data_IF_262572131346
#
_entry.id   IF_262572131346
#
_cell.length_a   1.000
_cell.length_b   1.000
_cell.length_c   1.000
_cell.angle_alpha   90.00
_cell.angle_beta   90.00
_cell.angle_gamma   90.00
#
_symmetry.space_group_name_H-M   'P 1'
#
loop_
_entity.id
_entity.type
_entity.pdbx_description
1 polymer ?
#
# COMPACT_ATOMS: atom_id res chain seq x y z
N UNK A 1 -34.26 19.85 -6.13
CA UNK A 1 -33.27 20.85 -4.89
C UNK A 1 -32.69 20.36 -3.69
N UNK A 2 -32.86 19.50 -3.30
CA UNK A 2 -31.89 18.53 -2.04
C UNK A 2 -30.61 18.12 -2.58
N UNK A 3 -30.85 17.06 -4.27
CA UNK A 3 -29.42 16.87 -4.70
C UNK A 3 -28.66 18.05 -4.31
N UNK A 4 -29.00 19.20 -5.04
CA UNK A 4 -28.15 20.10 -5.34
C UNK A 4 -27.46 20.63 -4.22
N UNK A 5 -28.06 21.10 -2.93
CA UNK A 5 -28.10 21.39 -2.28
C UNK A 5 -26.63 20.31 -1.06
N UNK A 6 -27.20 19.05 -1.34
CA UNK A 6 -26.34 18.13 -0.94
C UNK A 6 -24.44 18.21 -1.19
N UNK A 7 -24.84 18.24 -2.70
CA UNK A 7 -23.51 18.42 -3.56
C UNK A 7 -22.97 19.77 -3.65
N UNK A 8 -23.63 21.09 -3.10
CA UNK A 8 -23.01 22.42 -3.21
C UNK A 8 -22.78 22.21 -1.20
N UNK A 9 -22.96 21.39 -0.23
CA UNK A 9 -22.67 21.42 0.77
C UNK A 9 -21.06 20.40 0.82
N UNK A 10 -21.55 18.98 0.29
CA UNK A 10 -19.87 18.35 0.29
C UNK A 10 -18.92 19.25 -0.39
N UNK A 11 -19.11 19.90 -1.43
CA UNK A 11 -18.28 21.06 -2.28
C UNK A 11 -17.47 22.35 -1.18
N UNK A 12 -18.14 22.46 -0.06
CA UNK A 12 -17.80 23.51 0.90
C UNK A 12 -17.29 22.63 1.76
N UNK A 13 -17.15 21.32 2.05
CA UNK A 13 -17.03 20.90 3.21
C UNK A 13 -15.33 20.26 2.73
N UNK A 14 -15.21 19.76 1.25
CA UNK A 14 -14.00 19.41 0.72
C UNK A 14 -13.01 20.72 0.97
N UNK A 15 -13.68 21.88 0.11
CA UNK A 15 -13.08 22.95 0.46
C UNK A 15 -12.31 23.35 1.54
N UNK A 16 -13.04 23.67 2.85
CA UNK A 16 -12.88 23.12 4.16
C UNK A 16 -11.80 22.50 4.57
N UNK A 17 -11.87 21.61 4.25
CA UNK A 17 -10.28 20.17 4.68
C UNK A 17 -9.11 20.52 3.61
N UNK A 18 -9.59 20.94 2.11
CA UNK A 18 -8.07 21.47 1.58
C UNK A 18 -7.50 22.63 2.23
N UNK A 19 -7.82 23.60 3.07
CA UNK A 19 -7.19 25.12 3.72
C UNK A 19 -6.59 24.28 5.63
N UNK A 20 -7.26 23.06 5.23
CA UNK A 20 -6.75 22.79 6.91
C UNK A 20 -5.51 22.29 6.82
N UNK A 21 -5.71 21.19 5.61
CA UNK A 21 -4.60 20.32 5.35
C UNK A 21 -3.21 21.26 4.66
N UNK A 22 -3.93 22.75 4.41
CA UNK A 22 -2.48 23.43 3.76
C UNK A 22 -1.93 24.13 4.80
N UNK A 23 -2.16 24.19 5.82
CA UNK A 23 -2.20 25.06 7.36
C UNK A 23 -1.49 24.32 8.59
N UNK A 24 -1.08 23.12 8.09
CA UNK A 24 0.16 22.38 9.47
C UNK A 24 0.54 21.69 8.49
N UNK A 25 1.87 21.74 9.34
CA UNK A 25 3.02 21.64 8.93
C UNK A 25 4.44 22.26 7.93
N UNK A 26 5.29 23.06 8.51
CA UNK A 26 6.56 23.45 7.86
C UNK A 26 7.26 23.21 9.15
N UNK A 27 8.43 22.17 8.40
CA UNK A 27 9.49 21.84 9.38
C UNK A 27 10.63 22.87 9.34
N UNK A 28 10.52 23.47 10.54
CA UNK A 28 12.00 24.33 10.31
C UNK A 28 13.02 23.29 10.01
N UNK A 29 13.72 22.84 9.04
CA UNK A 29 14.98 22.57 9.15
C UNK A 29 16.46 23.58 9.88
N UNK A 30 16.55 23.03 10.88
CA UNK A 30 17.83 23.71 11.47
C UNK A 30 18.93 23.14 11.19
N UNK A 31 19.29 24.41 9.85
CA UNK A 31 20.77 24.57 9.65
C UNK A 31 21.36 24.03 11.12
N UNK A 32 22.56 23.75 11.66
CA UNK A 32 23.65 23.83 12.54
C UNK A 32 25.14 23.34 11.73
N UNK A 33 25.67 24.62 11.37
CA UNK A 33 27.21 24.38 11.00
C UNK A 33 28.29 24.19 11.58
N UNK A 34 29.16 23.68 11.00
CA UNK A 34 30.72 24.12 11.34
C UNK A 34 31.38 23.89 12.92
N UNK A 35 32.05 22.50 12.93
CA UNK A 35 33.07 22.88 13.31
C UNK A 35 33.98 21.62 13.72
N UNK A 36 35.33 21.93 12.43
CA UNK A 36 36.24 20.59 12.46
C UNK A 36 37.56 19.95 13.52
N UNK A 37 38.02 18.76 13.10
CA UNK A 37 38.87 18.62 13.51
C UNK A 37 39.31 16.80 13.52
N UNK A 38 40.30 16.62 12.87
CA UNK A 38 41.06 15.69 12.33
C UNK A 38 41.18 14.10 12.48
N UNK A 39 41.35 13.53 11.37
CA UNK A 39 42.48 12.38 10.68
C UNK A 39 42.43 11.09 12.21
N UNK A 40 42.25 10.16 11.41
CA UNK A 40 43.10 8.93 11.51
C UNK A 40 42.39 7.60 10.85
N UNK A 41 43.32 6.64 10.34
CA UNK A 41 43.40 5.98 9.08
C UNK A 41 42.43 4.74 9.26
N UNK A 42 41.89 4.32 8.09
CA UNK A 42 41.36 2.44 7.74
C UNK A 42 41.73 1.25 8.26
N UNK A 43 41.60 0.14 7.94
CA UNK A 43 40.24 -0.03 7.64
C UNK A 43 38.95 -1.43 7.90
N UNK A 44 37.89 -1.01 7.64
CA UNK A 44 37.44 -2.82 7.90
C UNK A 44 36.13 -2.56 7.30
N UNK A 45 35.88 -3.89 5.94
CA UNK A 45 34.70 -3.92 5.41
C UNK A 45 33.69 -4.70 6.47
N UNK A 46 32.36 -3.48 6.19
CA UNK A 46 31.27 -3.98 6.70
C UNK A 46 30.19 -3.22 5.80
N UNK A 47 29.92 -3.77 4.99
CA UNK A 47 28.78 -3.30 4.28
C UNK A 47 27.58 -2.89 5.16
N UNK A 48 27.06 -1.99 5.34
CA UNK A 48 25.55 -1.80 5.82
C UNK A 48 24.59 -1.42 5.15
N UNK A 49 23.75 -2.53 4.88
CA UNK A 49 22.82 -2.12 3.96
C UNK A 49 22.12 -0.26 4.05
N UNK A 50 22.30 -0.20 2.80
CA UNK A 50 21.58 1.13 2.74
C UNK A 50 20.07 0.84 2.75
N UNK A 51 19.79 1.67 4.31
CA UNK A 51 18.35 1.89 4.47
C UNK A 51 18.16 2.63 3.50
N UNK A 52 17.40 2.55 2.42
CA UNK A 52 16.64 3.16 1.47
C UNK A 52 15.61 4.19 2.24
N UNK A 53 15.71 5.29 2.11
CA UNK A 53 14.34 6.16 3.16
C UNK A 53 13.31 5.40 3.03
N UNK A 54 12.96 4.90 4.23
CA UNK A 54 11.07 4.61 4.41
C UNK A 54 10.39 5.22 3.22
N UNK A 55 9.31 5.21 2.45
CA UNK A 55 8.73 6.25 1.83
C UNK A 55 7.82 6.52 2.96
N UNK A 56 7.89 8.01 3.60
CA UNK A 56 6.88 8.83 4.27
C UNK A 56 5.66 8.15 4.07
N UNK A 57 4.89 8.32 4.89
CA UNK A 57 3.24 7.96 4.49
C UNK A 57 2.50 9.12 3.71
N UNK A 58 3.31 10.25 3.64
CA UNK A 58 2.92 11.13 2.57
C UNK A 58 3.41 10.84 1.36
N UNK A 59 4.23 10.20 0.91
CA UNK A 59 4.52 9.92 0.00
C UNK A 59 4.10 8.25 -0.72
N UNK A 60 3.81 7.80 0.05
CA UNK A 60 2.17 6.26 -0.15
C UNK A 60 0.90 7.15 -0.39
N UNK A 61 0.78 8.02 0.07
CA UNK A 61 -0.46 8.61 0.06
C UNK A 61 -0.60 9.50 -1.01
N UNK A 62 0.46 10.28 -1.90
CA UNK A 62 0.24 10.57 -3.27
C UNK A 62 0.47 9.76 -4.28
N UNK A 63 1.30 8.79 -4.22
CA UNK A 63 1.16 7.56 -4.92
C UNK A 63 0.05 6.86 -5.02
N UNK A 64 -0.50 6.22 -3.86
CA UNK A 64 -1.43 5.85 -4.01
C UNK A 64 -3.03 6.80 -4.74
N UNK A 65 -2.84 7.79 -4.34
CA UNK A 65 -3.58 8.69 -5.08
C UNK A 65 -3.49 8.81 -6.46
N UNK A 66 -2.60 8.57 -7.17
CA UNK A 66 -1.91 8.43 -8.38
C UNK A 66 -2.44 6.99 -9.20
N UNK A 67 -2.34 6.28 -8.51
CA UNK A 67 -2.74 4.81 -8.99
C UNK A 67 -4.35 4.33 -8.70
N UNK A 68 -4.81 5.07 -7.80
CA UNK A 68 -6.63 4.81 -7.23
C UNK A 68 -7.23 4.88 -8.14
N UNK A 69 -7.05 5.86 -9.18
CA UNK A 69 -8.08 6.06 -10.40
C UNK A 69 -8.06 4.46 -10.94
N UNK A 70 -6.90 4.49 -11.49
CA UNK A 70 -6.52 2.77 -12.50
C UNK A 70 -7.04 1.24 -11.45
N UNK A 71 -6.93 1.70 -10.41
CA UNK A 71 -7.22 0.39 -9.49
C UNK A 71 -8.71 0.16 -9.67
N UNK A 72 -9.38 1.33 -9.39
CA UNK A 72 -10.75 1.55 -9.28
C UNK A 72 -11.59 0.78 -10.86
N UNK A 73 -11.34 1.42 -11.95
CA UNK A 73 -11.26 0.72 -13.29
C UNK A 73 -10.93 -0.41 -13.33
N UNK A 74 -9.91 -0.82 -12.76
CA UNK A 74 -9.69 -2.47 -12.90
C UNK A 74 -10.75 -3.07 -12.11
N UNK A 75 -10.98 -2.66 -10.87
CA UNK A 75 -11.46 -3.52 -9.93
C UNK A 75 -13.62 -3.37 -10.32
N UNK A 76 -14.17 -2.38 -11.31
CA UNK A 76 -14.89 -2.48 -12.00
C UNK A 76 -14.79 -2.94 -13.55
N UNK A 77 -13.96 -3.49 -14.15
CA UNK A 77 -13.52 -4.49 -15.21
C UNK A 77 -13.64 -5.60 -14.74
N UNK A 78 -14.28 -6.99 -15.63
CA UNK A 78 -13.93 -8.47 -15.16
C UNK A 78 -12.28 -8.50 -15.81
N UNK A 79 -11.91 -8.55 -14.64
CA UNK A 79 -10.36 -9.34 -15.10
C UNK A 79 -10.34 -11.11 -15.83
N UNK A 80 -10.16 -10.78 -16.86
CA UNK A 80 -9.81 -11.65 -17.44
C UNK A 80 -8.47 -12.01 -17.41
N UNK A 81 -7.83 -12.65 -17.03
CA UNK A 81 -6.45 -13.35 -17.06
C UNK A 81 -6.50 -15.23 -17.47
N UNK A 82 -5.50 -15.47 -18.10
CA UNK A 82 -5.18 -16.51 -18.29
C UNK A 82 -5.13 -17.62 -17.39
N UNK A 83 -5.72 -18.95 -17.00
CA UNK A 83 -5.57 -19.92 -15.71
C UNK A 83 -4.03 -20.16 -15.59
N UNK A 84 -2.98 -19.82 -16.49
CA UNK A 84 -1.94 -20.04 -16.44
C UNK A 84 -1.32 -19.12 -15.59
N UNK A 85 -1.50 -17.71 -15.90
CA UNK A 85 -1.21 -16.81 -15.31
C UNK A 85 -1.49 -16.33 -13.95
N UNK A 86 -2.68 -16.38 -13.46
CA UNK A 86 -3.52 -16.70 -12.50
C UNK A 86 -2.34 -17.14 -11.34
N UNK A 87 -2.41 -15.70 -10.11
CA UNK A 87 -1.14 -16.21 -9.10
C UNK A 87 -2.11 -17.33 -8.15
N UNK A 88 -1.34 -18.20 -7.30
CA UNK A 88 -1.59 -19.16 -6.78
C UNK A 88 -1.29 -17.94 -5.15
N UNK A 89 -2.06 -18.22 -4.06
CA UNK A 89 -1.92 -17.23 -2.79
C UNK A 89 -1.65 -18.31 -1.55
N UNK A 90 -1.22 -19.63 -2.01
CA UNK A 90 -0.60 -20.61 -0.74
C UNK A 90 -0.33 -22.07 -1.56
N UNK A 91 0.89 -22.55 -0.94
CA UNK A 91 1.60 -23.51 -1.72
C UNK A 91 0.87 -24.65 -0.09
N UNK A 92 0.27 -25.78 -1.01
CA UNK A 92 -0.32 -27.01 -0.42
C UNK A 92 1.26 -27.96 0.48
N UNK A 93 1.90 -27.90 -0.37
CA UNK A 93 3.28 -28.94 -0.32
C UNK A 93 4.17 -27.87 0.57
N UNK A 94 3.75 -26.77 1.01
CA UNK A 94 4.91 -26.13 1.96
C UNK A 94 4.69 -26.85 3.37
N UNK A 95 5.78 -26.74 4.20
CA UNK A 95 5.95 -27.19 5.40
C UNK A 95 5.40 -25.57 6.59
N UNK A 96 5.27 -24.57 5.36
CA UNK A 96 5.08 -23.50 6.67
C UNK A 96 3.28 -23.37 6.81
N UNK A 97 3.30 -22.52 8.28
CA UNK A 97 2.15 -22.57 8.99
C UNK A 97 1.15 -21.80 8.37
N UNK A 98 -0.18 -22.32 7.95
CA UNK A 98 -0.97 -21.21 7.26
C UNK A 98 -1.49 -19.78 7.18
N UNK A 99 -1.53 -19.46 8.68
CA UNK A 99 -1.09 -18.21 9.13
C UNK A 99 -0.12 -17.51 8.42
N UNK A 100 1.49 -18.18 8.65
CA UNK A 100 2.56 -17.53 7.94
C UNK A 100 2.12 -17.68 6.47
N UNK A 101 2.01 -18.29 5.64
CA UNK A 101 1.50 -18.05 4.16
C UNK A 101 0.12 -16.92 3.68
N UNK A 102 -0.20 -16.80 4.61
CA UNK A 102 -1.35 -15.55 4.56
C UNK A 102 -0.68 -14.43 4.80
N UNK A 103 0.28 -13.85 6.16
CA UNK A 103 1.20 -13.09 5.84
C UNK A 103 2.04 -12.95 4.70
N UNK A 104 2.68 -13.95 4.02
CA UNK A 104 3.73 -14.13 2.69
C UNK A 104 2.78 -13.37 1.63
N UNK A 105 1.55 -14.01 1.90
CA UNK A 105 0.67 -13.39 0.65
C UNK A 105 0.21 -12.03 0.94
N UNK A 106 -0.04 -11.39 1.99
CA UNK A 106 -0.29 -10.02 2.08
C UNK A 106 1.00 -9.36 1.87
N UNK A 107 2.18 -9.48 1.89
CA UNK A 107 3.22 -8.99 1.58
C UNK A 107 3.40 -9.09 0.34
N UNK A 108 3.19 -10.34 -0.70
CA UNK A 108 2.95 -10.36 -1.91
C UNK A 108 2.41 -9.12 -2.77
N UNK A 109 0.66 -9.05 -2.14
CA UNK A 109 -0.28 -8.04 -2.82
C UNK A 109 0.29 -6.89 -2.77
N UNK A 110 0.98 -6.33 -1.51
CA UNK A 110 1.46 -4.92 -1.25
C UNK A 110 2.66 -5.13 -2.09
N UNK A 111 3.24 -5.71 -2.32
CA UNK A 111 4.99 -5.47 -3.10
C UNK A 111 4.51 -5.35 -4.77
N UNK A 112 3.39 -6.58 -5.38
CA UNK A 112 2.63 -5.80 -6.34
C UNK A 112 2.15 -4.26 -6.91
N UNK A 113 1.66 -4.07 -5.86
CA UNK A 113 0.88 -2.95 -5.76
C UNK A 113 2.31 -1.82 -5.61
N UNK A 114 2.93 -1.82 -4.98
CA UNK A 114 4.42 -1.33 -4.97
C UNK A 114 5.20 -0.98 -6.25
N UNK A 115 5.08 -2.35 -7.01
CA UNK A 115 5.49 -2.77 -8.18
C UNK A 115 4.55 -2.10 -9.60
N UNK A 116 3.82 -1.47 -9.17
CA UNK A 116 2.53 -0.84 -10.01
C UNK A 116 1.53 -2.28 -10.97
N UNK A 117 2.05 -3.41 -10.61
CA UNK A 117 1.71 -4.47 -11.20
C UNK A 117 0.15 -5.15 -10.85
N UNK A 118 -1.05 -3.76 -10.90
CA UNK A 118 -2.44 -3.93 -9.87
C UNK A 118 -2.81 -5.23 -10.75
N UNK A 119 -3.13 -5.31 -11.80
CA UNK A 119 -4.00 -6.61 -12.72
C UNK A 119 -3.25 -7.99 -11.66
N UNK A 120 -2.33 -8.64 -11.44
CA UNK A 120 -1.94 -9.23 -10.48
C UNK A 120 -2.22 -9.44 -9.17
N UNK A 121 -2.08 -8.22 -8.65
CA UNK A 121 -2.37 -7.61 -7.23
C UNK A 121 -3.87 -8.35 -6.59
N UNK A 122 -5.04 -7.43 -7.48
CA UNK A 122 -6.23 -7.63 -7.44
C UNK A 122 -6.61 -9.04 -8.03
N UNK A 123 -6.07 -10.07 -8.81
CA UNK A 123 -6.26 -11.20 -8.96
C UNK A 123 -5.60 -12.20 -7.73
N UNK A 124 -4.61 -11.90 -7.18
CA UNK A 124 -3.52 -12.42 -5.77
C UNK A 124 -5.05 -12.10 -4.78
N UNK A 125 -5.53 -11.15 -4.72
CA UNK A 125 -6.24 -10.47 -3.33
C UNK A 125 -7.53 -11.33 -3.58
N UNK A 126 -8.37 -11.73 -4.87
CA UNK A 126 -9.73 -12.85 -5.05
C UNK A 126 -9.12 -13.63 -4.99
N UNK A 127 -8.39 -14.36 -5.26
CA UNK A 127 -8.00 -15.81 -5.64
C UNK A 127 -7.42 -16.12 -3.91
N UNK A 128 -6.41 -15.19 -2.96
CA UNK A 128 -6.38 -15.67 -1.51
C UNK A 128 -7.73 -15.68 -0.82
N UNK A 129 -9.01 -14.92 -1.50
CA UNK A 129 -10.20 -14.36 -0.89
C UNK A 129 -11.23 -16.08 -0.95
N UNK A 130 -10.59 -16.41 -2.08
CA UNK A 130 -11.04 -17.92 -2.16
C UNK A 130 -10.53 -19.27 -1.46
N UNK A 131 -9.28 -18.67 -0.77
CA UNK A 131 -8.35 -20.07 0.02
C UNK A 131 -9.21 -20.02 1.18
N UNK A 132 -8.83 -18.54 1.69
CA UNK A 132 -9.17 -17.90 2.92
C UNK A 132 -10.46 -17.14 3.24
N UNK A 133 -11.33 -17.65 3.15
CA UNK A 133 -12.16 -17.23 3.28
C UNK A 133 -13.40 -16.40 5.23
N UNK A 134 -12.41 -17.31 5.69
CA UNK A 134 -12.13 -16.84 7.49
C UNK A 134 -11.85 -15.67 7.89
N UNK A 135 -12.99 -15.24 8.40
CA UNK A 135 -12.14 -13.71 9.08
C UNK A 135 -12.21 -12.85 8.05
N UNK A 136 -12.40 -12.92 6.84
CA UNK A 136 -12.90 -12.10 5.81
C UNK A 136 -11.20 -10.74 5.51
N UNK A 137 -10.11 -11.41 5.83
CA UNK A 137 -8.62 -11.27 6.04
C UNK A 137 -8.70 -10.48 4.49
N UNK A 138 -9.12 -10.87 3.44
CA UNK A 138 -9.03 -10.46 2.19
C UNK A 138 -10.45 -9.90 1.19
N UNK A 139 -11.34 -9.85 2.27
CA UNK A 139 -12.61 -8.99 2.07
C UNK A 139 -13.48 -10.22 2.09
N UNK A 140 -14.81 -9.81 2.01
CA UNK A 140 -16.26 -10.53 1.62
C UNK A 140 -15.98 -10.98 0.04
N UNK A 141 -16.57 -12.56 -0.10
CA UNK A 141 -16.85 -12.99 -1.14
C UNK A 141 -17.64 -11.90 -1.65
N UNK A 142 -18.37 -11.32 -1.28
CA UNK A 142 -19.60 -10.57 -2.24
C UNK A 142 -19.14 -9.01 -1.74
N UNK A 143 -17.58 -8.67 -1.68
CA UNK A 143 -16.97 -7.19 -1.35
C UNK A 143 -17.47 -6.48 -2.71
N UNK A 144 -17.79 -5.46 -2.39
CA UNK A 144 -18.08 -4.92 -3.49
C UNK A 144 -16.96 -3.69 -3.72
N UNK A 145 -16.55 -3.36 -5.12
CA UNK A 145 -15.60 -2.75 -5.63
C UNK A 145 -14.99 -1.89 -4.83
N UNK A 146 -16.06 -0.82 -4.12
CA UNK A 146 -15.26 0.15 -3.26
C UNK A 146 -14.01 -0.34 -1.74
N UNK A 147 -15.54 -1.55 -1.74
CA UNK A 147 -14.40 -2.31 -0.45
C UNK A 147 -12.94 -3.11 -1.06
N UNK A 148 -12.86 -3.67 -1.72
CA UNK A 148 -11.80 -4.42 -2.44
C UNK A 148 -10.46 -2.86 -2.61
N UNK A 149 -11.09 -1.59 -3.04
CA UNK A 149 -10.39 -0.51 -3.01
C UNK A 149 -9.83 -0.11 -2.01
N UNK A 150 -10.66 -0.06 -0.79
CA UNK A 150 -10.13 0.41 0.36
C UNK A 150 -9.18 -0.56 1.00
N UNK A 151 -9.59 -1.98 1.17
CA UNK A 151 -8.89 -3.14 1.29
C UNK A 151 -6.89 -2.68 0.84
N UNK A 152 -7.28 -2.49 -0.87
CA UNK A 152 -6.23 -2.71 -1.42
C UNK A 152 -5.09 -1.63 -0.72
N UNK A 153 -5.88 -0.23 -0.52
CA UNK A 153 -5.41 0.80 0.13
C UNK A 153 -4.52 0.56 1.38
N UNK A 154 -5.40 -0.02 2.52
CA UNK A 154 -5.01 -0.11 3.42
C UNK A 154 -3.40 -1.26 3.47
N UNK A 155 -3.38 -2.50 2.47
CA UNK A 155 -2.68 -3.38 2.13
C UNK A 155 -1.30 -2.30 1.52
N UNK A 156 -1.28 -1.31 0.70
CA UNK A 156 -0.17 -0.96 0.40
C UNK A 156 0.21 0.31 1.02
N UNK A 157 -0.45 0.85 1.86
CA UNK A 157 0.17 1.67 3.18
C UNK A 157 0.67 1.39 4.34
N UNK A 158 0.68 -0.24 4.38
CA UNK A 158 1.50 -0.91 5.39
C UNK A 158 2.93 -1.31 4.75
N UNK A 159 3.72 -0.70 5.98
CA UNK A 159 5.08 -0.46 5.58
C UNK A 159 5.48 -2.06 6.06
N UNK A 160 5.74 -2.65 4.69
CA UNK A 160 6.35 -3.94 5.35
C UNK A 160 8.04 -4.59 5.42
N UNK A 161 8.54 -3.02 6.13
CA UNK A 161 10.09 -2.75 6.45
C UNK A 161 9.71 -2.82 8.08
N UNK A 162 8.62 -2.27 8.60
CA UNK A 162 8.90 -2.42 10.10
C UNK A 162 8.83 -3.64 10.81
N UNK A 163 9.16 -5.09 9.99
CA UNK A 163 9.07 -5.97 10.74
C UNK A 163 10.56 -6.95 10.25
N UNK A 164 11.69 -6.45 10.54
CA UNK A 164 12.98 -7.28 10.43
C UNK A 164 12.30 -8.65 11.02
N UNK A 165 12.44 -9.96 10.19
CA UNK A 165 12.48 -11.14 10.36
C UNK A 165 13.63 -11.48 9.58
#
# INVERSE_FOLDING_TARGET
>A
VFLRDVVETANVFIKMMERFCQDSVVVQDKRRGGGGGRKKKQPATKSKPSTAPQPTEEELSSKWAEMATEVCSLLSTELEMPEDEQPVPFDAASEKPIDDQREDCMIRINKLLRSENLDQAIALLRAAREVWPENEVFGAISAAPEDELLLLREIFMYNITTGEW
#
